data_IF_545061990620
#
_entry.id   IF_545061990620
#
_cell.length_a   1.000
_cell.length_b   1.000
_cell.length_c   1.000
_cell.angle_alpha   90.00
_cell.angle_beta   90.00
_cell.angle_gamma   90.00
#
_symmetry.space_group_name_H-M   'P 1'
#
loop_
_entity.id
_entity.type
_entity.pdbx_description
1 polymer ?
#
# COMPACT_ATOMS: atom_id res chain seq x y z
N UNK A 1 -3.77 7.38 27.36
CA UNK A 1 -4.78 7.20 26.95
C UNK A 1 -5.28 5.93 28.24
N UNK A 2 -6.18 6.06 28.84
CA UNK A 2 -6.13 5.04 30.29
C UNK A 2 -6.29 3.76 30.02
N UNK A 3 -6.38 2.63 30.38
CA UNK A 3 -6.21 1.04 30.16
C UNK A 3 -7.75 0.72 29.82
N UNK A 4 -8.64 0.86 31.37
CA UNK A 4 -9.79 0.29 31.84
C UNK A 4 -11.29 0.71 30.69
N UNK A 5 -11.14 2.35 30.47
CA UNK A 5 -12.04 2.79 29.35
C UNK A 5 -11.87 2.04 28.05
N UNK A 6 -10.97 1.95 27.73
CA UNK A 6 -10.47 0.79 26.22
C UNK A 6 -11.04 0.24 26.21
N UNK A 7 -10.52 -1.10 27.39
CA UNK A 7 -11.01 -2.20 27.92
C UNK A 7 -12.57 -2.67 27.51
N UNK A 8 -13.13 -1.86 28.19
CA UNK A 8 -14.51 -1.62 28.33
C UNK A 8 -15.34 -1.54 26.90
N UNK A 9 -14.55 -1.02 26.25
CA UNK A 9 -14.99 -0.85 24.79
C UNK A 9 -14.38 -1.77 23.74
N UNK A 10 -13.81 -2.44 23.89
CA UNK A 10 -13.45 -3.32 23.47
C UNK A 10 -14.17 -4.80 23.81
N UNK A 11 -14.15 -4.86 25.02
CA UNK A 11 -15.15 -6.07 25.12
C UNK A 11 -16.24 -5.93 25.08
N UNK A 12 -17.18 -4.49 25.14
CA UNK A 12 -18.82 -4.20 24.46
C UNK A 12 -18.46 -4.89 23.10
N UNK A 13 -18.16 -4.13 22.36
CA UNK A 13 -17.59 -4.56 20.84
C UNK A 13 -18.20 -6.24 20.47
N UNK A 14 -16.59 -6.52 21.38
CA UNK A 14 -16.73 -8.13 21.59
C UNK A 14 -17.78 -9.40 21.70
N UNK A 15 -18.69 -8.53 22.89
CA UNK A 15 -20.11 -8.74 23.15
C UNK A 15 -21.05 -8.59 22.12
N UNK A 16 -20.94 -7.66 21.42
CA UNK A 16 -21.80 -7.39 20.39
C UNK A 16 -22.12 -8.48 19.26
N UNK A 17 -20.56 -9.21 18.84
CA UNK A 17 -20.08 -10.35 18.57
C UNK A 17 -19.64 -9.87 17.10
N UNK A 18 -19.04 -8.90 17.35
CA UNK A 18 -17.99 -8.95 16.87
C UNK A 18 -16.80 -9.16 16.91
N UNK A 19 -15.84 -9.96 17.12
CA UNK A 19 -14.86 -10.30 16.90
C UNK A 19 -13.02 -9.95 16.39
N UNK A 20 -13.34 -8.94 15.51
CA UNK A 20 -12.35 -8.74 14.63
C UNK A 20 -11.08 -8.54 15.32
N UNK A 21 -10.14 -8.00 14.94
CA UNK A 21 -9.00 -8.03 14.67
C UNK A 21 -8.03 -6.46 15.22
N UNK A 22 -7.95 -6.37 16.70
CA UNK A 22 -7.77 -4.89 17.03
C UNK A 22 -6.21 -4.23 16.78
N UNK A 23 -6.55 -3.73 16.30
CA UNK A 23 -5.36 -2.58 15.47
C UNK A 23 -5.08 -1.28 16.16
N UNK A 24 -4.06 -1.29 16.33
CA UNK A 24 -3.47 0.58 17.33
C UNK A 24 -2.14 1.37 15.94
N UNK A 25 -2.24 2.09 16.35
CA UNK A 25 -1.48 2.57 15.55
C UNK A 25 -0.03 4.12 16.30
N UNK A 26 1.18 3.49 16.12
CA UNK A 26 2.22 4.20 16.66
C UNK A 26 3.29 3.72 15.96
N UNK A 27 4.28 4.94 16.18
CA UNK A 27 5.79 4.58 15.35
C UNK A 27 6.63 3.99 15.31
N UNK A 28 6.53 2.82 16.56
CA UNK A 28 6.98 1.45 16.49
C UNK A 28 6.38 0.69 16.12
N UNK A 29 5.19 0.71 14.95
CA UNK A 29 4.83 -0.28 14.73
C UNK A 29 5.38 -0.85 13.60
N UNK A 30 4.34 -2.58 12.47
CA UNK A 30 5.02 -2.46 11.43
C UNK A 30 3.90 -1.83 10.45
N UNK A 31 5.08 -1.40 9.40
CA UNK A 31 5.18 -0.52 8.49
C UNK A 31 3.85 -1.14 7.70
N UNK A 32 3.00 0.45 7.54
CA UNK A 32 1.71 -0.06 6.58
C UNK A 32 2.21 -0.19 4.99
N UNK A 33 1.77 -1.61 4.35
CA UNK A 33 2.57 -1.81 2.98
C UNK A 33 1.12 -2.02 2.19
N UNK A 34 1.87 -2.05 0.89
CA UNK A 34 0.44 -2.99 -0.40
C UNK A 34 0.36 -4.30 0.17
N UNK A 35 0.90 -5.36 0.08
CA UNK A 35 1.19 -6.78 0.38
C UNK A 35 -0.03 -6.32 1.68
N UNK A 36 0.39 -5.83 2.96
CA UNK A 36 0.08 -5.86 4.03
C UNK A 36 -1.71 -5.97 3.46
N UNK A 37 -1.88 -4.71 3.24
CA UNK A 37 -3.33 -4.23 2.92
C UNK A 37 -3.88 -5.38 2.12
N UNK A 38 -2.92 -5.99 1.04
CA UNK A 38 -3.49 -7.68 0.31
C UNK A 38 -4.09 -8.60 1.32
N UNK A 39 -3.06 -8.33 2.20
CA UNK A 39 -3.10 -9.54 3.21
C UNK A 39 -4.36 -9.35 3.89
N UNK A 40 -4.64 -8.09 4.63
CA UNK A 40 -5.82 -8.00 5.85
C UNK A 40 -7.11 -8.33 4.46
N UNK A 41 -6.93 -7.90 3.46
CA UNK A 41 -8.46 -8.17 2.51
C UNK A 41 -8.96 -9.13 2.39
N UNK A 42 -7.58 -10.55 2.10
CA UNK A 42 -7.94 -11.70 1.80
C UNK A 42 -8.27 -12.25 3.11
N UNK A 43 -7.48 -12.34 4.33
CA UNK A 43 -7.98 -12.63 5.87
C UNK A 43 -9.60 -12.78 5.80
N UNK A 44 -10.15 -11.59 5.33
CA UNK A 44 -11.65 -11.04 5.29
C UNK A 44 -12.46 -10.69 6.74
N UNK A 45 -11.42 -10.40 7.64
CA UNK A 45 -11.89 -10.28 8.89
C UNK A 45 -12.29 -8.91 9.23
N UNK A 46 -13.36 -8.53 10.32
CA UNK A 46 -13.92 -7.54 10.94
C UNK A 46 -12.23 -7.13 11.46
N UNK A 47 -12.43 -5.97 12.12
CA UNK A 47 -11.17 -4.93 12.12
C UNK A 47 -11.55 -4.01 13.14
N UNK A 48 -11.14 -3.57 14.43
CA UNK A 48 -11.26 -2.85 15.64
C UNK A 48 -10.15 -1.67 15.26
N UNK A 49 -10.32 -0.78 14.71
CA UNK A 49 -9.15 0.01 14.69
C UNK A 49 -9.02 1.38 16.48
N UNK A 50 -7.87 1.24 17.25
CA UNK A 50 -8.21 2.10 18.58
C UNK A 50 -7.17 3.16 17.60
N UNK A 51 -7.58 4.30 17.56
CA UNK A 51 -6.96 5.76 17.36
C UNK A 51 -6.81 6.59 18.81
N UNK A 52 -5.50 6.10 19.23
CA UNK A 52 -4.75 7.06 20.05
C UNK A 52 -4.59 8.59 20.06
N UNK A 53 -4.57 9.07 21.19
CA UNK A 53 -4.01 10.63 21.38
C UNK A 53 -3.69 10.93 22.56
N UNK A 54 -2.71 12.51 22.68
CA UNK A 54 -1.87 12.53 23.06
C UNK A 54 -0.57 11.81 23.33
N UNK A 55 0.15 11.73 24.86
CA UNK A 55 1.41 11.00 24.69
C UNK A 55 1.11 9.51 24.96
N UNK A 56 -0.12 8.97 24.06
CA UNK A 56 0.09 7.55 23.54
C UNK A 56 -1.08 6.81 24.62
N UNK A 57 -1.03 5.35 24.35
CA UNK A 57 -2.17 4.28 25.20
C UNK A 57 -0.90 3.42 26.15
N UNK A 58 -1.89 3.40 27.66
CA UNK A 58 -1.42 2.66 28.27
C UNK A 58 -0.67 0.81 27.51
N UNK A 59 0.20 0.74 28.19
CA UNK A 59 0.83 -0.28 27.85
C UNK A 59 0.49 -1.67 27.92
N UNK A 60 -0.31 -1.72 29.13
CA UNK A 60 -1.32 -2.96 29.61
C UNK A 60 -2.04 -3.11 28.77
N UNK A 61 -2.81 -2.05 28.35
CA UNK A 61 -4.07 -2.78 27.31
C UNK A 61 -3.42 -2.82 25.81
N UNK A 62 -2.40 -2.33 25.35
CA UNK A 62 -1.70 -3.00 24.37
C UNK A 62 -1.12 -3.79 24.20
N UNK A 63 -0.71 -4.66 25.23
CA UNK A 63 0.15 -6.08 25.34
C UNK A 63 -1.23 -6.67 25.61
N UNK A 64 -2.35 -6.49 26.12
CA UNK A 64 -3.34 -7.45 26.23
C UNK A 64 -4.69 -7.39 25.36
N UNK A 65 -4.57 -6.40 24.85
CA UNK A 65 -6.33 -6.56 23.65
C UNK A 65 -6.07 -5.90 22.67
N UNK A 66 -4.60 -5.13 21.95
CA UNK A 66 -3.89 -5.15 20.54
C UNK A 66 -3.65 -6.35 20.20
N UNK A 67 -4.20 -6.50 18.83
CA UNK A 67 -3.68 -7.57 18.33
C UNK A 67 -2.35 -7.26 17.47
N UNK A 68 -2.16 -6.16 17.23
CA UNK A 68 -1.52 -5.52 15.54
C UNK A 68 -1.23 -3.49 16.20
N UNK A 69 0.15 -3.64 15.96
CA UNK A 69 0.17 -1.91 15.75
C UNK A 69 0.90 -1.56 14.37
N UNK A 70 0.71 -0.28 14.01
CA UNK A 70 0.83 -0.31 12.37
C UNK A 70 1.34 0.96 12.47
N UNK A 71 2.48 1.08 11.39
CA UNK A 71 3.12 2.45 11.42
C UNK A 71 3.28 2.91 9.65
N UNK A 72 2.12 4.00 9.83
CA UNK A 72 2.58 4.82 8.60
C UNK A 72 3.82 5.30 8.06
N UNK A 73 4.94 4.99 8.90
CA UNK A 73 6.22 5.81 8.25
C UNK A 73 7.05 6.17 9.61
N UNK A 74 8.20 6.65 9.05
CA UNK A 74 9.14 7.45 10.42
C UNK A 74 9.23 8.63 10.76
N UNK A 75 7.90 9.46 11.09
CA UNK A 75 7.11 10.67 11.69
C UNK A 75 6.01 10.82 12.18
N UNK A 76 5.70 11.65 13.35
CA UNK A 76 4.81 11.29 14.32
C UNK A 76 3.27 12.42 13.93
N UNK A 77 2.14 12.04 14.67
CA UNK A 77 1.10 12.50 14.10
C UNK A 77 0.38 13.00 15.49
N UNK A 78 -0.74 13.96 15.54
CA UNK A 78 -1.53 14.36 16.39
C UNK A 78 -1.90 12.76 17.17
N UNK A 79 -2.51 12.30 16.51
CA UNK A 79 -3.46 10.72 17.06
C UNK A 79 -3.22 9.89 15.68
N UNK A 80 -4.73 8.85 16.18
CA UNK A 80 -4.42 7.27 15.19
C UNK A 80 -5.56 8.32 13.85
N UNK A 81 -6.63 8.78 13.69
CA UNK A 81 -7.58 9.05 13.32
C UNK A 81 -6.90 8.73 12.20
N UNK A 82 -5.81 9.88 11.34
CA UNK A 82 -5.77 9.64 9.93
C UNK A 82 -4.68 8.26 9.40
N UNK A 83 -3.61 7.73 10.19
CA UNK A 83 -3.60 7.09 10.14
C UNK A 83 -4.32 5.38 9.79
N UNK A 84 -6.11 5.52 10.61
CA UNK A 84 -7.03 4.76 10.17
C UNK A 84 -7.73 5.09 8.96
N UNK A 85 -7.98 6.41 8.71
CA UNK A 85 -8.45 6.79 7.45
C UNK A 85 -7.65 6.20 6.19
N UNK A 86 -6.56 6.41 6.72
CA UNK A 86 -5.00 5.94 5.36
C UNK A 86 -5.60 4.39 5.06
N UNK A 87 -5.20 3.59 6.32
CA UNK A 87 -5.97 1.98 6.41
C UNK A 87 -6.88 1.73 5.85
N UNK A 88 -8.17 2.87 6.30
CA UNK A 88 -9.62 2.12 5.93
C UNK A 88 -9.80 1.97 4.37
N UNK A 89 -8.82 3.32 3.86
CA UNK A 89 -9.01 3.89 2.49
C UNK A 89 -8.41 3.22 1.44
N UNK A 90 -6.80 2.63 2.03
CA UNK A 90 -6.06 1.51 0.97
C UNK A 90 -7.07 0.30 1.57
N UNK A 91 -7.56 -0.15 2.15
CA UNK A 91 -8.21 -1.77 2.49
C UNK A 91 -9.55 -1.55 1.26
N UNK A 92 -10.82 -0.03 1.49
CA UNK A 92 -11.62 -0.69 0.95
C UNK A 92 -11.55 -0.82 -0.21
N UNK A 93 -10.61 0.32 -1.02
CA UNK A 93 -10.47 0.10 -2.53
C UNK A 93 -9.74 -1.06 -3.08
N UNK A 94 -9.89 -2.24 -2.56
CA UNK A 94 -9.24 -3.69 -2.57
C UNK A 94 -10.42 -4.35 -2.52
N UNK A 95 -11.05 -4.42 -1.57
CA UNK A 95 -12.21 -5.18 -2.02
C UNK A 95 -13.21 -5.11 -3.35
N UNK A 96 -13.83 -6.37 -3.65
CA UNK A 96 -14.14 -6.51 -4.82
C UNK A 96 -15.30 -5.64 -4.86
N UNK A 97 -15.65 -4.79 -5.80
CA UNK A 97 -16.85 -3.79 -6.73
C UNK A 97 -16.61 -2.54 -5.59
N UNK A 98 -15.47 -2.59 -4.95
CA UNK A 98 -15.14 -1.03 -4.35
C UNK A 98 -14.91 0.01 -5.61
N UNK A 99 -14.10 -0.29 -6.53
CA UNK A 99 -13.67 0.07 -7.79
C UNK A 99 -13.20 -0.80 -8.86
N UNK A 100 -13.44 -0.26 -10.19
CA UNK A 100 -13.39 -1.18 -11.16
C UNK A 100 -12.42 -1.81 -11.32
N UNK A 101 -11.72 -3.44 -11.16
CA UNK A 101 -11.26 -4.31 -10.83
C UNK A 101 -9.94 -4.22 -11.74
N UNK A 102 -10.43 -4.13 -13.07
CA UNK A 102 -8.83 -3.51 -14.05
C UNK A 102 -7.72 -1.93 -12.91
N UNK A 103 -8.41 -1.13 -12.06
CA UNK A 103 -7.42 -0.33 -11.97
C UNK A 103 -6.54 -0.68 -10.70
N UNK A 104 -6.67 -1.64 -9.93
CA UNK A 104 -6.11 -2.00 -9.17
C UNK A 104 -4.83 -2.85 -9.25
N UNK A 105 -5.15 -3.70 -10.92
CA UNK A 105 -4.01 -4.64 -11.22
C UNK A 105 -2.95 -4.46 -11.14
N UNK A 106 -2.95 -3.13 -12.08
CA UNK A 106 -2.05 -2.17 -12.93
C UNK A 106 -1.26 -1.01 -11.93
N UNK A 107 -1.67 -0.91 -10.70
CA UNK A 107 -1.27 -0.01 -9.84
C UNK A 107 0.33 -0.09 -9.33
N UNK A 108 0.84 1.15 -8.90
CA UNK A 108 1.97 0.64 -7.72
C UNK A 108 2.32 -0.07 -7.01
N UNK A 109 2.75 -1.31 -6.81
CA UNK A 109 2.97 -2.08 -6.20
C UNK A 109 2.65 -3.45 -6.46
N UNK A 110 1.22 -3.51 -7.18
CA UNK A 110 0.70 -4.53 -7.70
C UNK A 110 1.56 -5.87 -8.03
N UNK A 111 1.74 -5.33 -9.30
CA UNK A 111 3.37 -6.13 -9.63
C UNK A 111 4.62 -6.10 -8.98
N UNK A 112 4.49 -5.61 -7.95
CA UNK A 112 6.12 -5.37 -7.23
C UNK A 112 6.84 -3.92 -7.50
N UNK A 113 6.84 -3.58 -8.50
CA UNK A 113 7.21 -2.01 -9.02
C UNK A 113 6.26 -1.03 -8.71
N UNK A 114 6.83 0.30 -8.82
CA UNK A 114 5.84 1.48 -9.23
C UNK A 114 5.50 1.21 -10.28
N UNK A 115 3.98 2.06 -10.76
CA UNK A 115 3.48 2.37 -11.94
C UNK A 115 4.63 3.11 -13.07
N UNK A 116 4.09 3.02 -13.88
CA UNK A 116 4.79 3.70 -15.53
C UNK A 116 3.77 4.94 -15.00
N UNK A 117 4.89 6.43 -15.92
CA UNK A 117 4.13 7.90 -15.99
C UNK A 117 2.77 7.59 -16.72
N UNK A 118 2.27 8.41 -16.05
CA UNK A 118 0.43 8.60 -16.89
C UNK A 118 0.68 10.08 -17.79
N UNK A 119 -0.13 10.19 -18.53
CA UNK A 119 0.17 10.91 -19.82
C UNK A 119 -1.26 11.61 -19.84
N UNK A 120 -2.35 12.98 -20.48
CA UNK A 120 -3.37 13.06 -20.12
C UNK A 120 -3.09 14.53 -21.33
N UNK A 121 -4.44 14.63 -21.89
CA UNK A 121 -4.30 15.51 -23.49
C UNK A 121 -4.06 16.87 -22.04
N UNK A 122 -3.61 17.82 -22.94
CA UNK A 122 -2.99 17.90 -24.47
C UNK A 122 -1.50 16.70 -24.95
N UNK A 123 -1.70 16.21 -26.61
CA UNK A 123 -0.21 15.97 -26.65
C UNK A 123 0.64 16.74 -26.67
N UNK A 124 0.56 17.72 -26.71
CA UNK A 124 1.66 18.78 -26.41
C UNK A 124 1.79 19.82 -25.63
N UNK A 125 2.24 19.89 -24.28
CA UNK A 125 2.04 20.79 -22.90
C UNK A 125 3.25 21.51 -23.10
N UNK A 126 3.33 22.91 -22.94
CA UNK A 126 4.81 23.89 -22.76
C UNK A 126 5.47 22.93 -23.61
N UNK A 127 5.52 22.38 -25.04
CA UNK A 127 6.53 22.00 -25.55
C UNK A 127 7.28 20.75 -25.03
N UNK A 128 6.27 20.16 -23.73
CA UNK A 128 6.84 18.55 -24.23
C UNK A 128 5.58 17.56 -24.77
N UNK A 129 6.38 16.68 -25.33
CA UNK A 129 4.80 15.91 -26.43
C UNK A 129 5.05 14.74 -25.19
N UNK A 130 3.59 13.64 -24.99
CA UNK A 130 3.73 12.56 -25.01
C UNK A 130 4.01 11.73 -25.99
N UNK A 131 4.74 10.78 -25.28
CA UNK A 131 5.15 9.59 -26.17
C UNK A 131 4.79 8.92 -26.96
N UNK A 132 5.06 8.88 -28.41
CA UNK A 132 4.38 8.80 -29.86
C UNK A 132 4.06 7.17 -29.60
N UNK A 133 4.77 6.96 -28.97
CA UNK A 133 4.53 4.77 -28.63
C UNK A 133 2.61 4.66 -27.95
N UNK A 134 2.49 5.66 -27.13
CA UNK A 134 0.92 5.76 -26.03
C UNK A 134 0.30 6.24 -27.44
N UNK A 135 0.47 7.08 -28.53
CA UNK A 135 -0.54 7.45 -29.56
C UNK A 135 -0.75 6.33 -30.80
N UNK A 136 0.26 5.69 -30.46
CA UNK A 136 0.36 3.99 -31.68
C UNK A 136 -0.99 3.50 -31.46
N UNK A 137 -1.23 3.15 -30.78
CA UNK A 137 -2.76 2.13 -30.70
C UNK A 137 -2.18 1.14 -30.75
N UNK A 138 -1.44 0.74 -30.87
CA UNK A 138 -0.37 -0.80 -30.90
C UNK A 138 -0.38 -1.22 -29.42
N UNK A 139 -1.09 -2.03 -28.55
CA UNK A 139 -1.56 -2.71 -27.77
C UNK A 139 0.02 -2.97 -26.91
N UNK A 140 0.35 -3.98 -28.27
CA UNK A 140 1.51 -4.71 -27.24
C UNK A 140 2.85 -3.87 -27.52
N UNK A 141 2.86 -3.02 -28.08
CA UNK A 141 4.29 -1.89 -27.78
C UNK A 141 3.90 -0.82 -26.32
N UNK A 142 2.78 -0.60 -26.64
CA UNK A 142 2.24 0.27 -24.91
C UNK A 142 2.47 -0.57 -24.01
N UNK A 143 2.40 -1.91 -23.60
CA UNK A 143 2.30 -2.78 -22.59
C UNK A 143 3.99 -2.99 -22.32
N UNK A 144 4.82 -3.05 -23.14
CA UNK A 144 5.98 -3.09 -23.56
C UNK A 144 6.86 -1.70 -23.14
N UNK A 145 6.37 -0.30 -23.30
CA UNK A 145 6.91 0.65 -22.93
C UNK A 145 6.58 0.79 -21.49
N UNK A 146 5.12 0.79 -21.02
CA UNK A 146 4.63 1.09 -19.81
C UNK A 146 5.51 -0.42 -18.94
N UNK A 147 5.91 -1.06 -19.01
CA UNK A 147 6.28 -2.13 -18.17
C UNK A 147 8.29 -1.71 -18.09
N UNK A 148 8.81 -1.38 -19.28
CA UNK A 148 9.90 -0.51 -19.09
C UNK A 148 10.55 0.59 -17.86
N UNK A 149 9.21 1.54 -18.62
CA UNK A 149 9.32 2.73 -17.79
C UNK A 149 8.77 2.62 -16.15
N UNK A 150 7.91 1.58 -15.73
CA UNK A 150 7.85 0.83 -14.82
C UNK A 150 9.40 0.54 -13.91
N UNK A 151 9.82 0.03 -14.54
CA UNK A 151 11.25 -0.27 -14.07
C UNK A 151 12.29 0.05 -13.79
N UNK A 152 11.95 1.18 -14.55
CA UNK A 152 13.16 2.91 -14.65
C UNK A 152 12.34 3.23 -13.79
N UNK A 153 11.41 3.99 -13.55
CA UNK A 153 11.21 4.64 -12.11
C UNK A 153 11.33 3.98 -10.81
N UNK A 154 11.04 2.47 -11.30
CA UNK A 154 11.42 2.09 -10.03
C UNK A 154 12.81 1.84 -9.78
N UNK A 155 14.30 1.61 -10.35
CA UNK A 155 15.25 1.14 -10.50
C UNK A 155 16.11 3.00 -9.81
N UNK A 156 15.04 3.56 -10.17
CA UNK A 156 15.91 5.15 -10.11
C UNK A 156 15.33 5.65 -9.04
N UNK A 157 14.12 5.35 -8.54
CA UNK A 157 13.42 6.10 -6.95
C UNK A 157 13.26 4.87 -6.00
N UNK A 158 12.84 3.65 -6.40
CA UNK A 158 13.08 2.63 -4.90
C UNK A 158 13.77 1.22 -5.56
N UNK A 159 14.80 1.24 -6.17
CA UNK A 159 15.26 0.07 -6.17
C UNK A 159 15.26 -0.84 -4.87
N UNK A 160 14.96 -0.94 -3.77
CA UNK A 160 14.66 -1.77 -2.98
C UNK A 160 13.41 -2.59 -3.18
N UNK A 161 12.11 -1.62 -4.04
CA UNK A 161 11.42 -3.21 -4.49
C UNK A 161 11.49 -3.46 -5.37
N UNK A 162 12.80 -3.43 -6.17
CA UNK A 162 13.54 -4.38 -7.76
C UNK A 162 14.01 -5.58 -6.85
N UNK A 163 15.01 -5.58 -5.36
CA UNK A 163 15.57 -6.38 -5.21
C UNK A 163 14.23 -7.52 -4.13
N UNK A 164 12.96 -7.22 -3.65
CA UNK A 164 11.86 -7.66 -3.27
C UNK A 164 11.24 -8.19 -4.03
N UNK A 165 10.78 -7.73 -5.30
CA UNK A 165 10.40 -8.10 -6.59
C UNK A 165 11.19 -9.78 -7.29
N UNK A 166 12.53 -9.24 -7.43
CA UNK A 166 13.36 -10.43 -7.76
C UNK A 166 13.45 -11.57 -7.01
N UNK A 167 13.57 -11.30 -5.75
CA UNK A 167 13.57 -12.39 -4.55
C UNK A 167 12.58 -12.91 -4.60
N UNK A 168 11.37 -12.35 -4.88
CA UNK A 168 9.45 -13.02 -4.87
C UNK A 168 9.31 -13.52 -5.93
N UNK A 169 10.35 -13.73 -6.88
CA UNK A 169 9.81 -14.26 -8.58
C UNK A 169 9.31 -13.49 -8.80
N UNK A 170 8.80 -12.02 -8.92
CA UNK A 170 7.75 -11.26 -9.86
C UNK A 170 8.30 -11.01 -10.52
N UNK A 171 9.76 -10.59 -11.11
CA UNK A 171 10.23 -10.89 -12.25
C UNK A 171 10.40 -11.17 -13.40
N UNK A 172 10.04 -11.24 -14.58
CA UNK A 172 10.52 -11.72 -15.94
C UNK A 172 11.68 -11.85 -16.23
N UNK A 173 12.16 -12.57 -17.32
CA UNK A 173 13.41 -12.95 -17.55
C UNK A 173 13.41 -11.52 -18.73
N UNK A 174 12.83 -10.91 -19.28
CA UNK A 174 12.86 -9.95 -19.97
C UNK A 174 13.25 -8.70 -18.86
N UNK A 175 12.66 -8.98 -17.99
CA UNK A 175 12.99 -7.67 -16.76
C UNK A 175 14.14 -7.71 -15.94
N UNK A 176 14.46 -8.70 -15.81
CA UNK A 176 15.91 -9.27 -15.69
C UNK A 176 17.12 -8.69 -16.87
N UNK A 177 16.63 -9.52 -17.89
CA UNK A 177 17.65 -8.58 -19.04
C UNK A 177 17.53 -7.05 -19.14
N UNK A 178 16.40 -6.07 -19.02
CA UNK A 178 16.17 -5.01 -19.66
C UNK A 178 17.02 -4.31 -18.25
N UNK A 179 16.81 -4.66 -16.81
CA UNK A 179 17.46 -4.34 -15.72
C UNK A 179 19.08 -4.50 -16.14
N UNK A 180 19.34 -5.69 -15.75
CA UNK A 180 21.62 -5.51 -16.08
C UNK A 180 21.57 -4.37 -17.39
N UNK A 181 20.93 -4.65 -18.27
CA UNK A 181 20.80 -3.56 -19.38
C UNK A 181 21.54 -2.17 -18.81
N UNK A 182 20.14 -1.99 -17.67
CA UNK A 182 20.19 -0.32 -17.33
C UNK A 182 20.70 -0.04 -16.15
N UNK A 183 21.77 -1.45 -15.89
CA UNK A 183 22.82 -0.64 -14.63
C UNK A 183 22.69 -1.68 -12.81
N UNK A 184 21.70 -2.63 -13.51
CA UNK A 184 21.00 -3.00 -11.86
C UNK A 184 22.24 -4.68 -12.16
N UNK A 185 22.42 -5.02 -10.64
CA UNK A 185 24.03 -5.97 -10.26
C UNK A 185 23.21 -6.91 -9.83
#
# INVERSE_FOLDING_TARGET
>A
MMADPLAKTVDMIRSSGNRGRVISFAPNGTRLTDDRVRRMVAEDDSIVLICGRYEGIDERFLSTYVDEVVSLGDFVLSGGELPACALIDAVVRQLPGAIKDLSTSDESFATGLLDAPHYTRPEVWRGMEVPSVLLSGRHKNIQTWTREESLRLTLQTRPDLIKIADSSNKLSEADRRWLRANGWK
#
